data_IF_655572298763
#
_entry.id   IF_655572298763
#
_cell.length_a   1.000
_cell.length_b   1.000
_cell.length_c   1.000
_cell.angle_alpha   90.00
_cell.angle_beta   90.00
_cell.angle_gamma   90.00
#
_symmetry.space_group_name_H-M   'P 1'
#
loop_
_entity.id
_entity.type
_entity.pdbx_description
1 polymer ?
#
# COMPACT_ATOMS: atom_id res chain seq x y z
N UNK A 1 67.64 14.22 30.56
CA UNK A 1 66.11 13.00 30.60
C UNK A 1 65.44 13.62 29.62
N UNK A 2 65.28 12.63 28.46
CA UNK A 2 64.39 12.56 26.89
C UNK A 2 63.12 12.54 27.16
N UNK A 3 62.64 13.93 26.64
CA UNK A 3 61.53 14.15 26.19
C UNK A 3 61.31 13.33 24.95
N UNK A 4 60.31 12.12 24.34
CA UNK A 4 60.36 11.38 23.25
C UNK A 4 58.98 11.79 22.54
N UNK A 5 59.07 12.67 21.43
CA UNK A 5 57.70 13.03 20.91
C UNK A 5 57.02 12.31 19.48
N UNK A 6 55.68 11.86 20.17
CA UNK A 6 55.60 10.72 19.05
C UNK A 6 54.91 11.58 18.31
N UNK A 7 55.61 11.17 16.76
CA UNK A 7 54.89 11.64 15.81
C UNK A 7 53.60 10.82 15.19
N UNK A 8 52.48 11.35 15.36
CA UNK A 8 51.88 10.26 14.53
C UNK A 8 51.49 10.70 13.04
N UNK A 9 52.08 10.11 12.02
CA UNK A 9 51.79 10.24 10.90
C UNK A 9 50.77 9.92 10.26
N UNK A 10 49.65 10.95 9.71
CA UNK A 10 48.28 10.72 9.57
C UNK A 10 48.90 10.34 7.61
N UNK A 11 48.90 9.16 7.44
CA UNK A 11 48.51 8.74 6.21
C UNK A 11 47.12 9.19 5.27
N UNK A 12 47.20 10.01 4.57
CA UNK A 12 45.99 10.42 4.06
C UNK A 12 46.44 9.56 2.54
N UNK A 13 45.72 8.24 2.33
CA UNK A 13 45.50 7.93 0.69
C UNK A 13 44.50 8.45 0.28
N UNK A 14 44.91 9.41 -0.54
CA UNK A 14 43.78 9.90 -1.62
C UNK A 14 44.08 8.89 -2.77
N UNK A 15 42.55 8.24 -2.92
CA UNK A 15 42.22 7.67 -4.20
C UNK A 15 41.84 8.38 -5.04
N UNK A 16 42.83 9.11 -6.05
CA UNK A 16 41.82 9.30 -7.14
C UNK A 16 41.62 8.34 -7.88
N UNK A 17 40.37 8.22 -8.49
CA UNK A 17 39.82 6.92 -9.05
C UNK A 17 39.10 7.57 -10.39
N UNK A 18 40.23 7.80 -11.20
CA UNK A 18 39.97 8.00 -12.42
C UNK A 18 38.94 7.11 -13.29
N UNK A 19 37.73 7.01 -13.29
CA UNK A 19 37.14 5.99 -14.32
C UNK A 19 37.29 6.64 -15.72
N UNK A 20 38.05 6.22 -16.53
CA UNK A 20 37.92 6.08 -17.74
C UNK A 20 36.92 5.20 -17.68
N UNK A 21 36.04 5.65 -18.92
CA UNK A 21 34.63 4.95 -18.82
C UNK A 21 35.21 4.03 -20.10
N UNK A 22 35.03 2.58 -20.27
CA UNK A 22 35.17 2.20 -21.25
C UNK A 22 34.17 2.60 -22.62
N UNK A 23 35.08 2.35 -23.40
CA UNK A 23 33.52 3.10 -25.04
C UNK A 23 32.84 1.51 -25.24
N UNK A 24 31.96 1.54 -24.43
CA UNK A 24 30.79 0.52 -25.24
C UNK A 24 30.05 0.80 -26.41
N UNK A 25 29.91 0.20 -27.62
CA UNK A 25 29.44 0.86 -28.82
C UNK A 25 28.40 0.73 -28.40
N UNK A 26 27.11 2.28 -28.13
CA UNK A 26 25.62 1.80 -28.49
C UNK A 26 25.63 1.99 -29.79
N UNK A 27 25.71 0.27 -30.73
CA UNK A 27 24.86 -0.38 -31.66
C UNK A 27 24.11 -1.14 -31.25
N UNK A 28 23.02 -0.43 -31.35
CA UNK A 28 21.20 -1.70 -31.30
C UNK A 28 20.45 -1.56 -30.06
N UNK A 29 20.36 -0.24 -29.90
CA UNK A 29 18.82 0.12 -29.08
C UNK A 29 18.76 1.27 -29.75
N UNK A 30 17.90 0.49 -31.08
CA UNK A 30 16.60 1.99 -31.28
C UNK A 30 16.00 1.96 -29.71
N UNK A 31 15.44 2.81 -29.72
CA UNK A 31 14.76 3.69 -28.86
C UNK A 31 13.24 3.25 -29.38
N UNK A 32 13.08 2.02 -28.22
CA UNK A 32 11.47 2.05 -28.94
C UNK A 32 11.11 3.11 -28.38
N UNK A 33 10.17 4.06 -29.38
CA UNK A 33 9.27 5.10 -28.60
C UNK A 33 7.87 4.49 -28.26
N UNK A 34 7.98 3.54 -27.24
CA UNK A 34 6.74 2.75 -26.64
C UNK A 34 5.98 4.59 -26.50
N UNK A 35 4.98 4.66 -27.22
CA UNK A 35 3.66 5.67 -26.78
C UNK A 35 3.01 5.06 -25.95
N UNK A 36 2.75 5.16 -24.80
CA UNK A 36 1.78 5.20 -24.04
C UNK A 36 1.24 5.86 -23.84
N UNK A 37 -0.34 5.54 -24.03
CA UNK A 37 -1.63 6.37 -24.00
C UNK A 37 -1.28 7.48 -22.78
N UNK A 38 -1.88 8.37 -23.35
CA UNK A 38 -2.43 9.54 -22.67
C UNK A 38 -3.21 9.44 -21.54
N UNK A 39 -2.48 9.96 -20.26
CA UNK A 39 -3.55 8.73 -18.72
C UNK A 39 -3.47 9.73 -17.86
N UNK A 40 -4.96 10.04 -17.15
CA UNK A 40 -4.75 10.32 -15.49
C UNK A 40 -5.25 9.15 -14.82
N UNK A 41 -4.68 9.11 -13.35
CA UNK A 41 -5.18 8.15 -12.56
C UNK A 41 -4.48 9.06 -11.49
N UNK A 42 -5.46 8.84 -10.24
CA UNK A 42 -5.50 8.80 -9.04
C UNK A 42 -4.88 7.90 -8.24
N UNK A 43 -4.20 8.40 -7.01
CA UNK A 43 -4.05 7.42 -5.73
C UNK A 43 -4.17 7.66 -4.49
N UNK A 44 -4.73 6.68 -3.67
CA UNK A 44 -4.67 7.25 -2.75
C UNK A 44 -4.24 5.95 -1.36
N UNK A 45 -3.34 5.67 -0.71
CA UNK A 45 -2.89 4.41 0.16
C UNK A 45 -2.72 4.92 1.96
N UNK A 46 -2.64 3.82 2.35
CA UNK A 46 -2.63 4.00 3.66
C UNK A 46 -3.84 4.17 4.15
N UNK A 47 -4.89 4.06 3.55
CA UNK A 47 -6.99 4.56 3.91
C UNK A 47 -6.89 3.88 5.62
N UNK A 48 -5.98 3.31 5.91
CA UNK A 48 -6.40 2.41 7.65
C UNK A 48 -7.62 2.37 8.07
N UNK A 49 -8.78 1.50 6.96
CA UNK A 49 -10.10 2.33 7.24
C UNK A 49 -10.77 1.36 8.53
N UNK A 50 -11.30 2.00 9.17
CA UNK A 50 -11.80 1.30 10.60
C UNK A 50 -13.15 1.58 11.02
N UNK A 51 -13.95 0.36 11.17
CA UNK A 51 -15.15 0.76 11.66
C UNK A 51 -15.37 0.95 12.77
N UNK A 52 -16.06 2.43 13.17
CA UNK A 52 -16.03 2.56 14.30
C UNK A 52 -17.00 1.50 15.57
N UNK A 53 -18.24 0.67 14.91
CA UNK A 53 -18.72 -0.39 15.82
C UNK A 53 -17.38 -1.52 16.70
N UNK A 54 -16.20 -1.11 16.26
CA UNK A 54 -14.98 -1.80 17.21
C UNK A 54 -14.75 -1.14 18.13
N UNK A 55 -15.68 -0.12 18.38
CA UNK A 55 -14.89 1.05 19.73
C UNK A 55 -14.14 2.08 20.01
N UNK A 56 -14.74 3.26 20.19
CA UNK A 56 -14.42 4.54 19.91
C UNK A 56 -13.57 4.84 21.23
N UNK A 57 -13.69 4.44 22.55
CA UNK A 57 -13.62 4.48 23.52
C UNK A 57 -12.74 3.77 24.51
N UNK A 58 -13.24 4.06 26.09
CA UNK A 58 -12.45 3.20 26.87
C UNK A 58 -10.40 3.47 27.00
N UNK A 59 -10.09 2.64 28.49
CA UNK A 59 -8.51 2.38 28.50
C UNK A 59 -8.10 1.81 27.86
N UNK A 60 -8.45 1.10 26.41
CA UNK A 60 -7.82 0.09 25.51
C UNK A 60 -7.21 0.70 24.29
N UNK A 61 -8.66 1.58 23.45
CA UNK A 61 -8.56 2.52 22.97
C UNK A 61 -7.62 3.99 23.10
N UNK A 62 -7.71 4.64 24.34
CA UNK A 62 -6.86 6.02 24.28
C UNK A 62 -5.41 5.19 24.15
N UNK A 63 -5.31 4.20 24.76
CA UNK A 63 -3.84 3.67 24.93
C UNK A 63 -2.81 2.98 23.35
N UNK A 64 -3.95 2.61 22.96
CA UNK A 64 -3.65 2.45 21.14
C UNK A 64 -3.30 3.75 20.16
N UNK A 65 -4.36 4.80 21.28
CA UNK A 65 -3.88 6.28 20.10
C UNK A 65 -3.00 6.80 20.78
N UNK A 66 -2.71 6.46 21.94
CA UNK A 66 -1.13 7.07 22.36
C UNK A 66 -0.07 6.90 21.70
N UNK A 67 -0.35 4.97 21.20
CA UNK A 67 0.73 4.86 20.84
C UNK A 67 0.84 4.77 18.71
N UNK A 68 -0.44 4.47 18.56
CA UNK A 68 -0.46 5.08 17.00
C UNK A 68 -1.72 6.01 16.62
N UNK A 69 -1.10 7.27 16.12
CA UNK A 69 -1.66 8.55 16.48
C UNK A 69 -3.06 8.43 15.26
N UNK A 70 -3.53 7.18 14.84
CA UNK A 70 -4.23 7.75 13.40
C UNK A 70 -5.76 7.88 13.79
N UNK A 71 -6.44 8.99 12.99
CA UNK A 71 -7.99 9.21 13.37
C UNK A 71 -8.75 8.41 13.21
N UNK A 72 -8.98 7.39 13.76
CA UNK A 72 -9.75 6.01 13.94
C UNK A 72 -11.53 6.81 14.16
N UNK A 73 -11.60 7.85 14.52
CA UNK A 73 -13.17 7.95 14.98
C UNK A 73 -13.61 8.86 13.61
N UNK A 74 -12.33 9.58 13.26
CA UNK A 74 -12.97 10.00 11.76
C UNK A 74 -12.79 8.96 10.87
N UNK A 75 -12.35 7.91 11.02
CA UNK A 75 -11.92 7.59 9.49
C UNK A 75 -12.81 7.44 8.37
N UNK A 76 -14.64 6.89 8.95
CA UNK A 76 -15.68 6.90 7.68
C UNK A 76 -15.54 8.34 7.43
N UNK A 77 -15.54 9.40 8.12
CA UNK A 77 -15.77 10.76 7.14
C UNK A 77 -14.71 11.07 6.50
N UNK A 78 -13.37 10.70 6.71
CA UNK A 78 -12.15 11.53 6.06
C UNK A 78 -12.13 10.21 4.66
N UNK A 79 -12.30 8.77 4.77
CA UNK A 79 -12.48 8.12 3.16
C UNK A 79 -13.43 8.29 2.51
N UNK A 80 -15.08 8.44 2.98
CA UNK A 80 -16.19 8.46 2.65
C UNK A 80 -15.63 10.07 1.59
N UNK A 81 -14.92 10.82 2.05
CA UNK A 81 -14.76 12.20 1.64
C UNK A 81 -13.79 12.34 0.30
N UNK A 82 -13.07 11.41 0.90
CA UNK A 82 -11.93 10.94 -0.10
C UNK A 82 -12.56 10.04 -1.44
N UNK A 83 -13.21 9.72 -1.55
CA UNK A 83 -13.63 8.89 -2.32
C UNK A 83 -14.80 9.42 -2.94
N UNK A 84 -15.62 10.46 -2.39
CA UNK A 84 -16.25 11.14 -2.90
C UNK A 84 -15.82 12.13 -3.78
N UNK A 85 -14.53 12.76 -3.60
CA UNK A 85 -13.73 13.79 -4.55
C UNK A 85 -12.94 12.85 -5.43
N UNK A 86 -12.77 11.70 -4.91
CA UNK A 86 -12.21 11.16 -6.47
C UNK A 86 -13.30 10.81 -7.63
N UNK A 87 -14.50 10.73 -6.87
CA UNK A 87 -15.61 10.01 -7.90
C UNK A 87 -16.09 11.18 -9.11
N UNK A 88 -15.52 12.40 -8.74
CA UNK A 88 -16.35 13.70 -9.54
C UNK A 88 -14.78 14.16 -10.52
N UNK A 89 -13.39 13.83 -10.13
CA UNK A 89 -12.27 14.23 -10.46
C UNK A 89 -12.08 13.32 -11.73
N UNK A 90 -11.93 14.20 -13.08
CA UNK A 90 -11.02 13.68 -14.18
C UNK A 90 -10.00 12.55 -14.15
N UNK A 91 -9.97 11.32 -14.01
CA UNK A 91 -9.38 10.41 -14.30
C UNK A 91 -9.98 8.96 -14.80
N UNK A 92 -8.93 8.66 -15.60
CA UNK A 92 -9.17 7.15 -16.34
C UNK A 92 -9.08 5.74 -15.34
N UNK A 93 -8.31 5.90 -13.94
CA UNK A 93 -8.82 4.97 -13.01
C UNK A 93 -7.87 5.08 -11.89
N UNK A 94 -7.96 4.48 -10.63
CA UNK A 94 -7.73 4.77 -9.00
C UNK A 94 -6.76 3.47 -8.94
N UNK A 95 -6.03 4.07 -8.15
CA UNK A 95 -5.33 2.87 -7.34
C UNK A 95 -5.25 2.97 -5.89
N UNK A 96 -5.20 1.78 -4.94
CA UNK A 96 -5.10 1.91 -3.92
C UNK A 96 -3.74 0.95 -3.61
N UNK A 97 -2.63 1.34 -3.18
CA UNK A 97 -1.30 0.38 -3.31
C UNK A 97 -1.11 -0.11 -1.58
N UNK A 98 -2.41 -0.73 -0.92
CA UNK A 98 -2.36 -1.22 0.11
C UNK A 98 -2.91 0.00 1.86
N UNK A 99 -2.81 -1.27 2.74
CA UNK A 99 -3.07 -1.00 4.15
C UNK A 99 -4.74 -0.22 4.01
N UNK A 100 -4.99 -1.12 3.24
CA UNK A 100 -6.67 -0.62 3.16
C UNK A 100 -7.37 -0.34 4.42
N UNK A 101 -7.33 -1.36 5.40
CA UNK A 101 -7.73 -1.55 7.15
C UNK A 101 -6.87 -1.23 7.94
N UNK A 102 -6.95 -0.79 9.36
CA UNK A 102 -6.37 -0.31 10.62
C UNK A 102 -5.53 -1.70 10.80
N UNK A 103 -6.11 -2.77 11.10
CA UNK A 103 -5.59 -4.14 11.02
C UNK A 103 -5.84 -5.55 10.59
N UNK A 104 -6.30 -5.09 9.46
CA UNK A 104 -6.97 -6.30 8.87
C UNK A 104 -8.32 -6.83 9.37
N UNK A 105 -8.92 -6.38 9.94
CA UNK A 105 -10.53 -6.56 10.70
C UNK A 105 -11.32 -6.84 9.46
N UNK A 106 -11.88 -8.18 9.25
CA UNK A 106 -13.01 -8.26 8.12
C UNK A 106 -13.94 -7.34 7.90
N UNK A 107 -14.73 -6.67 8.96
CA UNK A 107 -15.79 -5.67 9.07
C UNK A 107 -14.95 -4.54 8.37
N UNK A 108 -14.00 -4.34 8.54
CA UNK A 108 -12.73 -2.82 8.05
C UNK A 108 -12.92 -3.38 6.39
N UNK A 109 -12.53 -4.52 6.29
CA UNK A 109 -12.26 -4.44 4.62
C UNK A 109 -13.65 -4.44 3.83
N UNK A 110 -14.60 -5.22 4.70
CA UNK A 110 -16.19 -4.43 4.09
C UNK A 110 -16.67 -3.48 3.98
N UNK A 111 -16.20 -2.49 4.99
CA UNK A 111 -16.22 -1.11 5.17
C UNK A 111 -15.44 -0.80 3.93
N UNK A 112 -14.31 -0.30 3.96
CA UNK A 112 -13.17 0.02 2.59
C UNK A 112 -14.26 -0.02 1.55
N UNK A 113 -14.72 -1.21 0.86
CA UNK A 113 -14.90 -2.25 -0.29
C UNK A 113 -16.18 -1.60 -0.44
N UNK A 114 -17.10 -0.99 0.29
CA UNK A 114 -18.52 -0.44 0.11
C UNK A 114 -18.16 1.26 -0.23
N UNK A 115 -16.90 1.88 0.55
CA UNK A 115 -16.37 3.19 0.08
C UNK A 115 -15.88 3.08 -1.64
N UNK A 116 -15.02 2.17 -1.56
CA UNK A 116 -14.51 2.11 -3.49
C UNK A 116 -15.58 1.78 -4.50
N UNK A 117 -16.80 0.67 -3.67
CA UNK A 117 -17.75 0.96 -4.57
C UNK A 117 -18.41 2.30 -5.04
N UNK A 118 -17.92 3.40 -4.57
CA UNK A 118 -18.93 4.74 -5.03
C UNK A 118 -17.94 5.18 -5.91
N UNK A 119 -16.57 4.66 -6.23
CA UNK A 119 -15.63 4.90 -7.37
C UNK A 119 -16.31 4.11 -8.57
N UNK A 120 -16.33 3.41 -8.81
CA UNK A 120 -16.71 2.20 -9.38
C UNK A 120 -18.23 2.36 -10.01
N UNK A 121 -19.31 3.09 -9.55
CA UNK A 121 -20.56 3.37 -9.50
C UNK A 121 -20.49 4.19 -10.12
N UNK A 122 -19.37 5.70 -10.08
CA UNK A 122 -18.82 6.60 -10.68
C UNK A 122 -18.22 6.32 -12.36
N UNK A 123 -18.66 5.31 -12.69
CA UNK A 123 -17.43 4.40 -13.59
C UNK A 123 -16.24 4.66 -13.74
N UNK A 124 -14.84 4.76 -12.53
CA UNK A 124 -14.12 4.53 -12.52
C UNK A 124 -13.89 3.11 -12.15
N UNK A 125 -12.21 2.86 -13.21
CA UNK A 125 -11.81 1.74 -12.72
C UNK A 125 -10.68 1.73 -11.19
N UNK A 126 -11.16 0.68 -10.21
CA UNK A 126 -10.09 0.97 -9.64
C UNK A 126 -9.42 -0.19 -9.37
N UNK A 127 -8.07 0.40 -8.90
CA UNK A 127 -6.94 -1.60 -8.80
C UNK A 127 -6.44 -1.58 -7.19
N UNK A 128 -6.51 -2.26 -6.62
CA UNK A 128 -5.86 -2.39 -5.07
C UNK A 128 -5.45 -3.79 -5.23
N UNK A 129 -4.17 -3.64 -3.79
CA UNK A 129 -3.22 -5.01 -3.46
C UNK A 129 -3.46 -4.45 -1.97
N UNK A 130 -3.20 -5.44 -1.32
CA UNK A 130 -3.07 -5.32 0.22
C UNK A 130 -1.48 -5.08 0.79
N UNK A 131 -1.68 -4.43 1.82
CA UNK A 131 -0.63 -4.10 2.82
C UNK A 131 -0.30 -4.98 4.01
N UNK A 132 0.73 -4.54 4.43
CA UNK A 132 0.89 -5.14 5.47
C UNK A 132 0.34 -5.40 6.69
N UNK A 133 -0.94 -4.48 6.64
CA UNK A 133 -1.86 -4.48 8.14
C UNK A 133 -2.74 -5.68 7.13
N UNK A 134 -3.19 -6.02 6.30
CA UNK A 134 -4.76 -6.45 5.93
C UNK A 134 -5.02 -7.32 5.84
N UNK A 135 -3.70 -8.48 5.79
CA UNK A 135 -4.08 -10.11 5.74
C UNK A 135 -3.34 -10.28 6.71
N UNK A 136 -4.49 -11.49 7.22
CA UNK A 136 -3.95 -12.71 8.57
C UNK A 136 -3.20 -11.44 9.70
N UNK A 137 -3.78 -10.42 10.19
CA UNK A 137 -3.23 -9.57 11.02
C UNK A 137 -3.83 -10.42 12.26
N UNK A 138 -2.67 -10.46 13.03
CA UNK A 138 -2.98 -10.78 14.56
C UNK A 138 -3.87 -9.84 15.22
N UNK A 139 -3.60 -8.59 15.34
CA UNK A 139 -3.38 -7.59 15.75
C UNK A 139 -4.99 -6.82 15.31
N UNK A 140 -6.00 -7.49 14.55
CA UNK A 140 -7.40 -7.13 13.72
C UNK A 140 -7.87 -7.54 15.49
N UNK A 141 -8.40 -6.51 16.36
CA UNK A 141 -9.32 -6.42 17.26
C UNK A 141 -10.37 -5.44 17.59
N UNK A 142 -11.32 -5.61 18.64
CA UNK A 142 -12.02 -4.67 18.67
C UNK A 142 -11.63 -4.22 20.44
N UNK A 143 -12.06 -2.59 20.94
CA UNK A 143 -11.89 -2.05 22.37
C UNK A 143 -13.28 -2.52 22.80
N UNK A 144 -12.88 -2.89 24.00
CA UNK A 144 -13.85 -3.20 25.06
C UNK A 144 -13.87 -2.61 26.54
N UNK A 145 -13.35 -1.58 27.22
CA UNK A 145 -13.10 -0.37 28.14
C UNK A 145 -11.88 -0.28 28.15
N UNK A 146 -11.18 -1.14 29.11
CA UNK A 146 -10.10 -1.47 29.36
C UNK A 146 -8.89 -2.82 28.79
N UNK A 147 -10.00 -3.43 27.86
CA UNK A 147 -8.79 -3.70 26.93
C UNK A 147 -9.83 -4.28 25.56
N UNK A 148 -9.18 -5.30 25.25
CA UNK A 148 -9.04 -5.52 23.78
C UNK A 148 -9.63 -7.22 23.58
N UNK A 149 -10.30 -6.92 22.50
CA UNK A 149 -11.27 -8.41 22.14
C UNK A 149 -10.55 -9.06 20.95
N UNK A 150 -10.21 -10.25 20.53
CA UNK A 150 -10.10 -10.38 19.24
C UNK A 150 -11.06 -10.37 18.33
N UNK A 151 -10.67 -9.68 16.80
CA UNK A 151 -11.71 -9.85 15.67
C UNK A 151 -11.25 -10.09 14.54
N UNK A 152 -12.28 -10.98 13.67
CA UNK A 152 -12.14 -12.08 12.75
C UNK A 152 -10.68 -11.16 11.16
N UNK A 153 -9.72 -11.87 11.05
CA UNK A 153 -8.55 -10.84 10.00
C UNK A 153 -9.79 -12.22 8.70
N UNK A 154 -9.03 -11.82 7.66
CA UNK A 154 -8.75 -12.11 6.50
C UNK A 154 -7.79 -13.09 5.74
N UNK A 155 -7.62 -13.96 4.69
CA UNK A 155 -6.76 -14.72 4.19
C UNK A 155 -7.02 -14.07 3.04
N UNK A 156 -5.97 -14.73 2.27
CA UNK A 156 -5.62 -14.28 0.80
C UNK A 156 -6.85 -14.27 0.07
N UNK A 157 -7.21 -15.44 -0.13
CA UNK A 157 -8.74 -16.27 -1.09
C UNK A 157 -9.52 -15.04 -0.62
N UNK A 158 -9.90 -14.78 0.56
CA UNK A 158 -11.22 -13.96 1.14
C UNK A 158 -11.18 -12.31 0.71
N UNK A 159 -9.53 -11.58 0.56
CA UNK A 159 -9.57 -10.55 0.44
C UNK A 159 -9.58 -10.29 -1.45
N UNK A 160 -9.27 -11.35 -2.24
CA UNK A 160 -9.27 -11.65 -3.74
C UNK A 160 -11.01 -11.52 -3.74
N UNK A 161 -11.44 -11.86 -2.64
CA UNK A 161 -13.38 -11.93 -3.23
C UNK A 161 -13.70 -10.82 -2.67
N UNK A 162 -13.37 -10.15 -2.06
CA UNK A 162 -13.98 -9.00 -1.48
C UNK A 162 -13.81 -8.10 -2.30
N UNK A 163 -12.49 -7.88 -2.52
CA UNK A 163 -11.80 -6.80 -4.28
C UNK A 163 -11.66 -7.15 -4.97
N UNK A 164 -13.31 -8.69 -5.63
CA UNK A 164 -13.15 -8.71 -6.89
C UNK A 164 -13.57 -7.49 -7.92
N UNK A 165 -14.00 -6.26 -7.49
CA UNK A 165 -14.08 -5.62 -8.23
C UNK A 165 -13.34 -4.67 -8.59
N UNK A 166 -11.84 -4.83 -8.05
CA UNK A 166 -11.32 -3.71 -7.77
C UNK A 166 -9.69 -4.17 -8.47
N UNK A 167 -9.55 -4.58 -9.25
CA UNK A 167 -8.87 -5.69 -9.86
C UNK A 167 -8.67 -6.84 -10.67
N UNK A 168 -8.98 -7.44 -9.21
CA UNK A 168 -8.67 -8.78 -9.46
C UNK A 168 -9.56 -9.91 -10.14
N UNK A 169 -10.77 -9.17 -10.59
CA UNK A 169 -12.11 -9.97 -11.44
C UNK A 169 -11.25 -9.33 -12.96
N UNK A 170 -10.83 -8.11 -13.56
CA UNK A 170 -10.14 -7.31 -14.36
C UNK A 170 -9.23 -7.97 -14.68
N UNK A 171 -8.00 -8.57 -13.86
CA UNK A 171 -6.62 -9.37 -14.15
C UNK A 171 -6.67 -10.17 -15.38
N UNK A 172 -5.77 -9.48 -16.15
CA UNK A 172 -5.41 -10.42 -17.61
C UNK A 172 -4.51 -11.73 -17.05
N UNK A 173 -4.10 -11.42 -16.09
CA UNK A 173 -2.66 -12.53 -15.68
C UNK A 173 -2.31 -12.51 -13.83
N UNK A 174 -2.43 -13.35 -13.43
CA UNK A 174 -2.44 -13.48 -11.69
C UNK A 174 -1.43 -14.32 -11.65
N UNK A 175 -0.53 -13.87 -10.27
CA UNK A 175 0.19 -15.16 -9.59
C UNK A 175 -0.30 -15.99 -8.84
N UNK A 176 0.27 -16.98 -9.25
CA UNK A 176 -0.19 -18.09 -8.03
C UNK A 176 -0.12 -18.45 -6.53
N UNK A 177 1.90 -17.82 -6.35
CA UNK A 177 1.39 -17.37 -4.89
C UNK A 177 0.97 -16.32 -4.38
N UNK A 178 0.69 -15.31 -4.39
CA UNK A 178 0.44 -13.99 -4.06
C UNK A 178 -0.52 -13.54 -4.49
N UNK A 179 -0.95 -12.18 -4.02
CA UNK A 179 -1.82 -11.23 -4.47
C UNK A 179 -1.85 -10.57 -5.60
N UNK A 180 -0.65 -10.91 -6.41
CA UNK A 180 -0.27 -9.76 -7.30
C UNK A 180 -0.76 -10.14 -8.62
N UNK A 181 -1.12 -9.59 -9.67
CA UNK A 181 -1.98 -9.13 -11.10
C UNK A 181 -1.05 -8.42 -11.93
N UNK A 182 -1.79 -8.44 -12.83
CA UNK A 182 -1.47 -7.70 -14.39
C UNK A 182 -2.85 -7.27 -14.60
N UNK A 183 -2.82 -5.97 -15.01
CA UNK A 183 -4.51 -5.30 -15.37
C UNK A 183 -3.87 -4.71 -16.73
N UNK A 184 -4.92 -4.20 -17.55
CA UNK A 184 -5.60 -3.32 -18.61
C UNK A 184 -5.89 -2.23 -18.42
N UNK A 185 -5.08 -0.97 -17.45
CA UNK A 185 -6.77 0.10 -17.23
C UNK A 185 -7.16 0.92 -18.05
N UNK A 186 -6.26 1.06 -19.35
CA UNK A 186 -6.60 1.84 -20.50
C UNK A 186 -5.37 0.81 -21.39
N UNK A 187 -6.26 0.90 -22.76
CA UNK A 187 -5.59 0.08 -23.90
C UNK A 187 -4.28 0.80 -23.77
N UNK A 188 -3.16 -0.14 -24.05
CA UNK A 188 -1.68 -0.13 -24.29
C UNK A 188 -0.70 0.33 -23.43
N UNK A 189 -1.87 0.29 -21.86
CA UNK A 189 -0.75 0.55 -20.63
C UNK A 189 -1.16 -0.83 -19.80
N UNK A 190 0.06 -1.40 -19.08
CA UNK A 190 -0.11 -2.40 -18.14
C UNK A 190 0.18 -1.97 -16.90
N UNK A 191 -0.50 -2.44 -15.87
CA UNK A 191 -0.59 -2.23 -14.61
C UNK A 191 0.19 -3.41 -13.88
N UNK A 192 1.24 -3.52 -13.44
CA UNK A 192 1.32 -4.74 -12.52
C UNK A 192 1.28 -4.11 -11.38
N UNK A 193 0.32 -5.15 -10.37
CA UNK A 193 0.28 -5.23 -9.25
C UNK A 193 0.59 -5.60 -8.43
N UNK A 194 1.70 -5.22 -7.38
CA UNK A 194 2.44 -6.29 -6.75
C UNK A 194 1.74 -6.66 -5.38
N UNK A 195 1.65 -7.64 -5.16
CA UNK A 195 1.84 -7.92 -3.52
C UNK A 195 3.08 -8.80 -2.97
N UNK A 196 3.99 -7.59 -2.42
CA UNK A 196 4.89 -7.51 -1.89
C UNK A 196 4.93 -7.70 -0.27
N UNK A 197 3.91 -8.29 0.15
CA UNK A 197 3.67 -9.06 1.64
C UNK A 197 4.24 -10.03 2.47
N UNK A 198 4.73 -9.88 3.30
CA UNK A 198 4.85 -11.68 3.94
C UNK A 198 4.00 -11.93 4.88
N UNK A 199 2.73 -11.90 4.99
CA UNK A 199 1.60 -12.20 6.23
C UNK A 199 1.52 -13.29 6.47
N UNK A 200 2.17 -14.69 5.88
CA UNK A 200 2.35 -15.57 6.54
C UNK A 200 3.49 -15.79 7.65
N UNK A 201 4.08 -14.46 7.93
CA UNK A 201 4.54 -14.01 9.03
C UNK A 201 4.28 -12.67 9.67
N UNK A 202 3.47 -12.85 9.96
CA UNK A 202 2.43 -12.07 11.05
C UNK A 202 2.46 -12.37 12.04
N UNK A 203 2.63 -11.36 12.89
CA UNK A 203 3.20 -11.69 14.23
C UNK A 203 2.41 -10.52 15.57
#
# INVERSE_FOLDING_TARGET
>A
MKYMMRWIILFFLLFAACSTKPDVPQSGLTESTLSYPNTRFLVASDLHFYDTSLGTEGKAFQKYLDEDRKLLVLSEEIIGTAMAKMAVEEADFVLIPGDLTKDGERICHQGIARHLKALTDAGKKVFVVPGNHDISNPDSVRFVGDKTEPEPSIGPAAFKQIFKEFGYGQAIAQDPDSLSYVAEPVPGLLLLALDSNRYKENR
#
